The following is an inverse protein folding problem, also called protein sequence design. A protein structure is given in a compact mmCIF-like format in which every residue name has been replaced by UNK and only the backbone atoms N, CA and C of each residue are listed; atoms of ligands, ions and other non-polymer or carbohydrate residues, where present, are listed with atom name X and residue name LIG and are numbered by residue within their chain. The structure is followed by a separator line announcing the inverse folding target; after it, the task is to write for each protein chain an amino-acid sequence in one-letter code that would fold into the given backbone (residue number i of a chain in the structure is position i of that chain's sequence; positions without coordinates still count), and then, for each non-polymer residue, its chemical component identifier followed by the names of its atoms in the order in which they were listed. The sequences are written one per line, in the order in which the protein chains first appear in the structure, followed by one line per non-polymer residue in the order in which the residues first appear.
data_IF_493360706150
#
_entry.id   IF_493360706150
#
_cell.length_a   1.000
_cell.length_b   1.000
_cell.length_c   1.000
_cell.angle_alpha   90.00
_cell.angle_beta   90.00
_cell.angle_gamma   90.00
#
_symmetry.space_group_name_H-M   'P 1'
#
loop_
_entity.id
_entity.type
_entity.pdbx_description
1 polymer ?
#
# COMPACT_ATOMS: atom_id res chain seq x y z
N UNK A 1 24.89 -24.81 60.73
CA UNK A 1 24.40 -23.84 60.52
C UNK A 1 24.02 -23.49 59.00
N UNK A 2 22.93 -24.03 58.53
CA UNK A 2 22.77 -24.02 57.05
C UNK A 2 22.06 -22.11 57.18
N UNK A 3 23.31 -21.57 55.95
CA UNK A 3 22.17 -20.55 55.34
C UNK A 3 21.65 -21.05 53.65
N UNK A 4 20.59 -20.80 53.64
CA UNK A 4 19.93 -20.72 52.71
C UNK A 4 20.50 -20.16 51.32
N UNK A 5 20.50 -20.82 50.56
CA UNK A 5 20.17 -20.01 48.70
C UNK A 5 19.40 -19.25 49.06
N UNK A 6 18.75 -18.33 48.56
CA UNK A 6 17.63 -17.79 48.05
C UNK A 6 17.97 -17.91 46.20
N UNK A 7 16.63 -18.73 46.16
CA UNK A 7 16.15 -18.88 44.50
C UNK A 7 16.18 -17.52 43.77
N UNK A 8 17.11 -17.03 42.51
CA UNK A 8 17.38 -16.17 41.62
C UNK A 8 16.07 -16.40 41.04
N UNK A 9 15.30 -15.61 40.91
CA UNK A 9 13.61 -15.28 40.05
C UNK A 9 14.65 -15.84 38.43
N UNK A 10 13.84 -16.65 38.26
CA UNK A 10 13.94 -17.12 36.65
C UNK A 10 13.04 -15.93 35.80
N UNK A 11 14.01 -14.78 35.39
CA UNK A 11 13.10 -13.87 33.90
C UNK A 11 12.22 -14.96 33.11
N UNK A 12 11.04 -15.58 33.46
CA UNK A 12 10.02 -16.04 32.56
C UNK A 12 10.57 -15.31 31.22
N UNK A 13 11.03 -15.42 29.82
CA UNK A 13 10.88 -15.86 28.39
C UNK A 13 10.07 -14.87 28.19
N UNK A 14 9.53 -13.25 28.18
CA UNK A 14 8.81 -13.29 27.60
C UNK A 14 8.45 -13.77 26.04
N UNK A 15 6.97 -13.93 26.08
CA UNK A 15 6.53 -14.96 25.24
C UNK A 15 6.52 -14.39 24.19
N UNK A 16 7.55 -14.15 23.11
CA UNK A 16 7.50 -13.88 21.57
C UNK A 16 5.88 -13.65 20.83
N UNK A 17 5.57 -12.68 21.55
CA UNK A 17 4.42 -12.06 20.95
C UNK A 17 4.27 -12.37 19.54
N UNK A 18 3.53 -13.39 19.04
CA UNK A 18 3.48 -13.99 17.53
C UNK A 18 3.14 -11.68 16.38
N UNK A 19 2.71 -11.50 17.03
CA UNK A 19 1.74 -10.65 16.42
C UNK A 19 2.83 -9.09 16.42
N UNK A 20 3.63 -9.23 16.92
CA UNK A 20 4.61 -7.61 17.58
C UNK A 20 6.25 -8.19 17.05
N UNK A 21 7.12 -7.37 16.44
CA UNK A 21 8.08 -7.13 15.85
C UNK A 21 8.44 -6.31 16.38
N UNK A 22 10.10 -5.97 16.13
CA UNK A 22 11.03 -4.69 15.91
C UNK A 22 11.33 -4.64 17.69
N UNK A 23 10.20 -4.69 18.30
CA UNK A 23 10.52 -4.38 20.09
C UNK A 23 9.30 -4.49 20.85
N UNK A 24 9.59 -4.08 21.87
CA UNK A 24 8.27 -3.97 23.31
C UNK A 24 6.78 -3.79 22.67
N UNK A 25 5.63 -4.27 23.44
CA UNK A 25 4.60 -3.53 22.95
C UNK A 25 4.76 -1.77 23.74
N UNK A 26 4.22 -1.12 22.84
CA UNK A 26 4.51 0.30 22.86
C UNK A 26 5.38 1.20 22.76
N UNK A 27 6.38 0.38 22.26
CA UNK A 27 7.70 0.90 21.90
C UNK A 27 7.38 1.47 20.51
N UNK A 28 8.69 2.62 20.16
CA UNK A 28 8.22 3.31 18.55
C UNK A 28 9.38 2.38 18.23
N UNK A 29 9.68 1.66 18.28
CA UNK A 29 10.25 0.59 17.32
C UNK A 29 9.16 -0.93 17.06
N UNK A 30 8.12 -1.12 17.88
CA UNK A 30 7.15 -2.11 17.89
C UNK A 30 6.40 -1.95 16.34
N UNK A 31 6.34 -3.07 15.70
CA UNK A 31 5.92 -3.44 14.23
C UNK A 31 4.57 -4.14 14.55
N UNK A 32 2.90 -3.48 14.38
CA UNK A 32 2.12 -4.67 14.23
C UNK A 32 2.78 -5.81 13.10
N UNK A 33 2.41 -6.84 13.09
CA UNK A 33 2.37 -7.69 12.40
C UNK A 33 1.05 -7.91 11.81
N UNK A 34 0.49 -7.59 10.86
CA UNK A 34 -0.94 -8.45 10.21
C UNK A 34 -0.44 -9.92 9.64
N UNK A 35 -1.53 -10.75 9.79
CA UNK A 35 -1.41 -11.82 9.17
C UNK A 35 -2.95 -12.69 8.76
N UNK A 36 -2.66 -12.67 7.86
CA UNK A 36 -4.04 -13.15 7.14
C UNK A 36 -4.48 -14.52 7.74
N UNK A 37 -3.87 -15.51 8.54
CA UNK A 37 -4.84 -16.23 10.09
C UNK A 37 -5.34 -15.87 11.12
N UNK A 38 -5.71 -14.31 10.66
CA UNK A 38 -6.35 -13.73 11.85
C UNK A 38 -7.81 -13.84 11.58
N UNK A 39 -8.37 -14.31 10.37
CA UNK A 39 -9.09 -14.54 9.94
C UNK A 39 -9.96 -15.82 10.18
N UNK A 40 -9.36 -16.32 10.58
CA UNK A 40 -9.42 -18.00 10.95
C UNK A 40 -8.93 -18.65 12.26
N UNK A 41 -8.36 -17.75 13.15
CA UNK A 41 -7.64 -18.12 14.07
C UNK A 41 -7.59 -16.60 14.88
N UNK A 42 -8.57 -16.40 15.38
CA UNK A 42 -8.57 -15.04 16.14
C UNK A 42 -7.37 -14.79 17.31
N UNK A 43 -6.54 -13.58 17.63
CA UNK A 43 -5.56 -13.92 18.70
C UNK A 43 -6.81 -13.30 19.62
N UNK A 44 -6.04 -13.98 21.04
CA UNK A 44 -6.95 -14.07 22.15
C UNK A 44 -6.50 -12.82 22.48
N UNK A 45 -5.70 -11.71 22.26
CA UNK A 45 -5.26 -10.46 22.83
C UNK A 45 -4.76 -9.82 21.42
N UNK A 46 -5.77 -9.44 20.91
CA UNK A 46 -5.18 -8.74 19.78
C UNK A 46 -4.08 -7.17 19.83
N UNK A 47 -2.64 -7.20 19.65
CA UNK A 47 -2.11 -5.79 19.92
C UNK A 47 -2.90 -4.68 19.87
N UNK A 48 -3.49 -4.59 18.30
CA UNK A 48 -4.60 -3.38 18.28
C UNK A 48 -5.37 -3.11 19.06
N UNK A 49 -6.11 -4.07 19.75
CA UNK A 49 -6.87 -3.51 21.25
C UNK A 49 -5.95 -3.22 22.21
N UNK A 50 -4.60 -3.91 22.59
CA UNK A 50 -4.28 -3.29 23.42
C UNK A 50 -3.37 -1.70 23.28
N UNK A 51 -3.17 -1.37 22.15
CA UNK A 51 -3.18 -0.50 21.61
C UNK A 51 -3.84 0.37 21.68
N UNK A 52 -4.82 0.29 21.81
CA UNK A 52 -6.05 1.01 21.31
C UNK A 52 -6.06 1.91 19.48
N UNK A 53 -5.28 0.96 18.89
CA UNK A 53 -5.30 1.09 17.35
C UNK A 53 -6.69 1.94 16.55
N UNK A 54 -7.00 2.64 15.83
CA UNK A 54 -8.14 2.91 15.26
C UNK A 54 -7.65 3.33 13.84
N UNK A 55 -8.78 3.04 12.96
CA UNK A 55 -9.04 3.19 11.43
C UNK A 55 -9.58 3.89 10.74
N UNK A 56 -9.54 4.96 9.98
CA UNK A 56 -11.02 5.33 8.84
C UNK A 56 -10.36 4.99 7.61
N UNK A 57 -11.51 4.66 7.06
CA UNK A 57 -12.00 4.24 5.61
C UNK A 57 -12.31 5.72 4.61
N UNK A 58 -12.27 5.69 3.65
CA UNK A 58 -12.54 6.67 2.23
C UNK A 58 -12.56 6.76 1.14
N UNK A 59 -13.22 6.20 0.96
CA UNK A 59 -13.71 5.40 -0.67
C UNK A 59 -13.43 4.45 -0.80
N UNK A 60 -13.00 3.40 0.16
CA UNK A 60 -12.58 2.21 0.15
C UNK A 60 -13.36 1.09 1.27
N UNK A 61 -14.66 1.59 1.52
CA UNK A 61 -15.44 0.68 2.40
C UNK A 61 -15.61 -0.89 1.31
N UNK A 62 -14.45 -1.88 2.07
CA UNK A 62 -15.15 -3.32 1.84
C UNK A 62 -14.85 -4.05 3.10
N UNK A 63 -15.86 -5.29 2.88
CA UNK A 63 -15.92 -5.83 4.05
C UNK A 63 -14.91 -6.84 4.81
N UNK A 64 -13.85 -7.19 3.86
CA UNK A 64 -12.98 -7.84 4.17
C UNK A 64 -11.73 -7.07 4.83
N UNK A 65 -11.85 -5.22 4.17
CA UNK A 65 -10.88 -4.59 5.57
C UNK A 65 -11.15 -4.39 6.64
N UNK A 66 -12.59 -3.75 7.02
CA UNK A 66 -13.30 -4.54 7.68
C UNK A 66 -13.00 -5.15 8.54
N UNK A 67 -13.49 -6.53 8.15
CA UNK A 67 -12.76 -8.08 9.10
C UNK A 67 -11.41 -8.41 9.38
N UNK A 68 -10.59 -8.09 8.26
CA UNK A 68 -9.09 -7.91 8.78
C UNK A 68 -8.81 -7.03 9.87
N UNK A 69 -9.11 -6.24 9.80
CA UNK A 69 -8.72 -4.83 10.73
C UNK A 69 -9.16 -5.32 11.86
N UNK A 70 -10.60 -5.50 12.44
CA UNK A 70 -11.35 -6.01 13.42
C UNK A 70 -11.02 -7.14 14.24
N UNK A 71 -10.24 -8.14 12.85
CA UNK A 71 -9.87 -9.74 13.88
C UNK A 71 -8.66 -9.36 14.09
N UNK A 72 -7.81 -7.93 14.06
CA UNK A 72 -6.31 -7.58 14.39
C UNK A 72 -6.55 -6.23 15.83
N UNK A 73 -7.97 -6.49 15.98
CA UNK A 73 -8.25 -5.43 17.24
C UNK A 73 -8.40 -3.83 16.92
N UNK A 74 -8.49 -3.48 15.63
CA UNK A 74 -8.49 -1.95 14.86
C UNK A 74 -9.98 -1.76 14.93
N UNK A 75 -10.12 -0.46 16.00
CA UNK A 75 -11.48 -0.13 15.82
C UNK A 75 -11.41 1.41 14.80
N UNK A 76 -13.27 1.22 14.26
CA UNK A 76 -12.88 1.47 13.11
C UNK A 76 -13.93 3.37 13.96
N UNK A 77 -13.17 4.80 13.64
CA UNK A 77 -13.30 5.43 13.92
C UNK A 77 -14.12 6.97 13.29
N UNK A 78 -15.11 7.75 13.18
CA UNK A 78 -16.06 8.86 12.92
C UNK A 78 -14.84 9.54 11.87
N UNK A 79 -15.49 10.27 10.73
CA UNK A 79 -14.71 10.94 9.65
C UNK A 79 -14.60 12.07 10.37
N UNK A 80 -15.27 12.71 11.51
CA UNK A 80 -14.58 14.02 11.83
C UNK A 80 -13.36 13.75 12.69
N UNK A 81 -13.27 12.54 13.32
CA UNK A 81 -12.26 12.30 14.51
C UNK A 81 -10.90 12.45 14.31
N UNK A 82 -9.93 13.67 14.33
CA UNK A 82 -8.62 13.54 13.84
C UNK A 82 -7.39 13.04 14.23
N UNK A 83 -8.01 12.13 15.20
CA UNK A 83 -6.57 11.65 15.97
C UNK A 83 -7.04 10.02 15.61
N UNK A 84 -6.24 9.15 14.69
CA UNK A 84 -6.40 7.70 14.04
C UNK A 84 -5.03 7.79 13.90
N UNK A 85 -4.51 6.02 13.50
CA UNK A 85 -3.67 5.69 13.24
C UNK A 85 -3.45 5.23 11.96
N UNK A 86 -4.13 4.87 11.16
CA UNK A 86 -4.66 4.28 9.99
C UNK A 86 -5.77 5.02 9.06
N UNK A 87 -5.07 5.84 8.14
CA UNK A 87 -6.16 6.17 7.39
C UNK A 87 -6.23 5.16 5.80
N UNK A 88 -7.23 4.65 5.37
CA UNK A 88 -7.27 3.63 4.01
C UNK A 88 -8.41 4.07 3.25
N UNK A 89 -7.47 4.65 2.13
CA UNK A 89 -8.43 5.26 1.02
C UNK A 89 -8.58 4.56 -0.17
N UNK A 90 -9.58 4.82 -1.37
CA UNK A 90 -9.33 4.24 -2.38
C UNK A 90 -8.65 5.07 -3.36
N UNK A 91 -9.14 6.41 -3.27
CA UNK A 91 -8.46 7.01 -4.10
C UNK A 91 -7.05 8.02 -3.62
N UNK A 92 -6.31 8.31 -4.50
CA UNK A 92 -5.02 8.81 -4.31
C UNK A 92 -4.95 9.99 -3.13
N UNK A 93 -4.65 10.34 -1.96
CA UNK A 93 -4.75 11.48 -1.04
C UNK A 93 -3.94 12.88 -2.03
N UNK A 94 -4.44 13.85 -1.81
CA UNK A 94 -4.17 15.34 -1.84
C UNK A 94 -2.91 15.23 -1.39
N UNK A 95 -1.63 16.07 -1.73
CA UNK A 95 -0.50 16.46 -1.04
C UNK A 95 -0.67 17.33 0.00
N UNK A 96 -1.69 18.30 0.11
CA UNK A 96 -2.01 18.63 1.67
C UNK A 96 -2.69 17.60 2.39
N UNK A 97 -3.48 17.00 2.26
CA UNK A 97 -3.59 15.90 3.25
C UNK A 97 -2.63 14.93 3.71
N UNK A 98 -1.76 14.80 2.79
CA UNK A 98 -0.32 13.98 3.40
C UNK A 98 0.47 14.60 4.11
N UNK A 99 0.35 16.16 3.73
CA UNK A 99 1.55 17.17 4.87
C UNK A 99 0.89 16.97 6.03
N UNK A 100 -0.31 17.10 6.09
CA UNK A 100 -1.24 17.45 7.30
C UNK A 100 -1.42 16.09 8.17
N UNK A 101 -1.12 14.81 7.65
CA UNK A 101 -1.11 13.39 8.38
C UNK A 101 0.40 13.75 9.79
N UNK A 102 -0.12 13.07 11.31
CA UNK A 102 0.90 13.28 11.93
C UNK A 102 1.59 12.48 12.04
N UNK A 103 3.01 12.72 12.43
CA UNK A 103 4.07 11.17 12.15
C UNK A 103 3.89 9.77 13.00
N UNK A 104 2.95 9.55 14.05
CA UNK A 104 2.05 8.11 13.95
C UNK A 104 1.28 7.79 13.16
N UNK A 105 0.46 8.52 12.01
CA UNK A 105 -0.36 8.23 10.97
C UNK A 105 0.27 7.46 10.21
N UNK A 106 -0.83 6.82 9.20
CA UNK A 106 -0.27 5.85 8.05
C UNK A 106 -1.44 5.80 7.40
N UNK A 107 -1.15 5.60 5.94
CA UNK A 107 -1.93 6.20 4.83
C UNK A 107 -1.39 4.87 3.92
N UNK A 108 -2.44 4.18 3.19
CA UNK A 108 -2.44 3.14 2.35
C UNK A 108 -1.55 3.65 0.73
N UNK A 109 -1.46 4.67 0.36
CA UNK A 109 -0.97 4.95 -0.75
C UNK A 109 0.47 6.01 -0.82
N UNK A 110 1.44 5.75 -1.62
CA UNK A 110 2.60 7.01 -1.56
C UNK A 110 2.61 8.13 -2.28
N UNK A 111 3.30 9.28 -2.19
CA UNK A 111 3.01 10.77 -2.87
C UNK A 111 3.04 10.16 -4.07
N UNK A 112 2.83 10.36 -4.83
CA UNK A 112 2.62 10.36 -7.03
C UNK A 112 2.55 8.82 -6.73
N UNK A 113 2.10 7.65 -6.47
CA UNK A 113 2.41 6.27 -7.04
C UNK A 113 1.83 6.15 -8.12
N UNK A 114 0.86 6.94 -8.15
CA UNK A 114 0.43 7.19 -9.91
C UNK A 114 1.38 7.33 -11.15
N UNK A 115 2.51 8.13 -10.48
CA UNK A 115 3.74 8.13 -12.09
C UNK A 115 4.24 6.50 -12.68
N UNK A 116 3.84 5.49 -11.38
CA UNK A 116 4.02 4.03 -12.06
C UNK A 116 2.56 2.96 -12.22
N UNK A 117 1.40 3.39 -11.73
CA UNK A 117 0.30 2.92 -11.82
C UNK A 117 -0.80 3.73 -12.62
N UNK A 118 -0.42 4.96 -13.60
CA UNK A 118 -1.54 5.30 -14.57
C UNK A 118 -0.53 5.34 -15.85
N UNK A 119 -1.28 4.62 -17.05
CA UNK A 119 -0.51 3.55 -18.33
C UNK A 119 0.64 4.85 -18.84
N UNK A 120 0.21 6.12 -18.84
CA UNK A 120 0.28 7.45 -19.65
C UNK A 120 1.96 7.71 -18.76
N UNK A 121 1.78 7.97 -17.21
CA UNK A 121 3.24 8.44 -16.75
C UNK A 121 3.87 7.06 -16.93
N UNK A 122 3.31 5.79 -16.80
CA UNK A 122 4.19 4.61 -16.90
C UNK A 122 5.20 4.86 -17.90
N UNK A 123 4.15 4.83 -18.98
CA UNK A 123 5.33 5.01 -20.18
C UNK A 123 5.96 5.94 -20.29
N UNK A 124 5.92 7.54 -20.51
CA UNK A 124 6.66 8.41 -20.14
C UNK A 124 7.97 8.36 -18.95
N UNK A 125 7.79 7.67 -17.94
CA UNK A 125 8.76 7.28 -17.56
C UNK A 125 9.73 5.91 -17.70
N UNK A 126 9.02 4.83 -18.12
CA UNK A 126 10.01 4.07 -18.98
C UNK A 126 11.05 4.64 -19.73
N UNK A 127 9.98 5.66 -21.22
CA UNK A 127 10.75 6.04 -22.47
C UNK A 127 12.00 7.11 -21.56
N UNK A 128 11.63 8.10 -21.34
CA UNK A 128 12.93 8.85 -19.99
C UNK A 128 13.84 7.77 -19.68
N UNK A 129 13.62 6.87 -19.09
CA UNK A 129 14.84 5.72 -18.36
C UNK A 129 15.38 4.81 -19.68
N UNK A 130 14.61 4.56 -20.78
CA UNK A 130 15.03 4.26 -22.06
C UNK A 130 16.17 5.10 -22.69
N UNK A 131 15.89 6.19 -22.62
CA UNK A 131 16.88 7.41 -23.14
C UNK A 131 18.08 7.68 -22.20
N UNK A 132 17.92 7.59 -20.96
CA UNK A 132 19.02 7.94 -19.55
C UNK A 132 19.71 6.60 -19.26
N UNK A 133 19.41 5.64 -19.37
CA UNK A 133 20.14 4.29 -19.20
C UNK A 133 20.34 3.33 -20.66
N UNK A 134 19.79 3.48 -21.89
CA UNK A 134 19.56 2.45 -22.56
C UNK A 134 18.44 2.00 -22.43
N UNK A 135 17.35 1.72 -23.68
CA UNK A 135 16.40 0.86 -23.99
C UNK A 135 16.78 -0.92 -23.84
N UNK A 136 18.46 -1.14 -23.87
CA UNK A 136 17.66 -2.60 -23.51
C UNK A 136 17.50 -2.69 -22.04
N UNK A 137 17.68 -2.16 -20.80
CA UNK A 137 17.34 -2.02 -19.75
C UNK A 137 15.89 -2.18 -19.89
N UNK A 138 15.28 -1.05 -20.35
CA UNK A 138 14.04 -1.11 -20.54
C UNK A 138 12.87 -1.55 -21.55
N UNK A 139 13.18 -2.71 -22.09
CA UNK A 139 12.93 -2.99 -23.55
C UNK A 139 11.53 -4.24 -22.72
N UNK A 140 11.12 -3.84 -21.95
CA UNK A 140 9.84 -5.18 -21.64
C UNK A 140 8.43 -4.50 -21.10
N UNK A 141 8.62 -3.50 -22.26
CA UNK A 141 7.20 -2.73 -22.01
C UNK A 141 6.33 -2.64 -23.60
N UNK A 142 5.63 -3.30 -24.49
CA UNK A 142 4.84 -3.00 -25.76
C UNK A 142 5.11 -1.48 -25.98
N UNK A 143 5.44 -1.03 -27.37
CA UNK A 143 5.37 0.62 -27.83
C UNK A 143 4.24 1.08 -27.32
N UNK A 144 4.29 2.16 -27.11
CA UNK A 144 3.20 2.99 -26.64
C UNK A 144 3.19 4.43 -27.04
N UNK A 145 1.99 4.75 -27.35
CA UNK A 145 1.86 6.08 -27.95
C UNK A 145 0.57 6.86 -26.79
N UNK A 146 1.24 8.20 -26.24
CA UNK A 146 0.67 8.69 -25.75
C UNK A 146 -0.45 10.44 -26.28
N UNK A 147 -1.72 9.83 -26.18
CA UNK A 147 -2.46 10.72 -27.44
C UNK A 147 -3.01 11.88 -26.54
N UNK A 148 -3.29 13.16 -27.36
CA UNK A 148 -2.84 13.39 -29.09
C UNK A 148 -1.44 13.63 -29.00
N UNK A 149 -0.67 13.99 -28.01
CA UNK A 149 0.71 14.66 -28.47
C UNK A 149 1.61 13.16 -28.91
N UNK A 150 1.59 12.15 -28.90
CA UNK A 150 2.12 11.14 -29.97
C UNK A 150 1.66 11.11 -31.11
N UNK A 151 0.43 11.83 -31.63
CA UNK A 151 0.04 10.88 -32.37
C UNK A 151 0.48 10.96 -33.70
N UNK A 152 1.34 11.61 -34.33
CA UNK A 152 1.76 11.70 -35.48
C UNK A 152 2.71 10.52 -35.80
N UNK A 153 3.87 10.00 -34.44
CA UNK A 153 5.14 9.36 -34.11
C UNK A 153 4.02 7.60 -34.42
N UNK A 154 2.95 7.45 -33.69
CA UNK A 154 1.96 6.46 -33.94
C UNK A 154 1.48 6.63 -35.56
N UNK A 155 1.46 7.55 -36.07
CA UNK A 155 0.94 7.37 -37.21
C UNK A 155 1.94 6.76 -38.01
N UNK A 156 3.28 7.10 -38.18
CA UNK A 156 4.34 6.79 -39.09
C UNK A 156 4.68 5.22 -38.72
N UNK A 157 4.47 4.83 -37.03
CA UNK A 157 4.63 3.57 -36.59
C UNK A 157 4.06 2.43 -37.37
N UNK A 158 2.37 2.77 -37.08
CA UNK A 158 1.43 1.87 -37.98
C UNK A 158 1.23 1.53 -39.10
N UNK A 159 1.81 2.51 -39.58
CA UNK A 159 2.00 2.63 -41.83
C UNK A 159 3.68 1.77 -41.71
N UNK A 160 4.44 1.97 -40.58
CA UNK A 160 5.81 0.73 -40.76
C UNK A 160 5.59 -0.69 -40.34
N UNK A 161 5.07 -0.55 -39.40
CA UNK A 161 4.47 -2.15 -38.26
C UNK A 161 3.00 -2.65 -38.53
N UNK A 162 2.68 -3.15 -39.54
CA UNK A 162 1.34 -3.79 -39.47
C UNK A 162 1.27 -4.90 -39.05
N UNK A 163 -0.19 -4.53 -37.76
CA UNK A 163 -0.17 -5.11 -36.95
C UNK A 163 -1.45 -4.33 -35.95
N UNK A 164 -2.36 -5.07 -35.29
CA UNK A 164 -3.77 -4.58 -34.18
C UNK A 164 -2.85 -3.65 -33.27
N UNK A 165 -3.39 -2.85 -33.25
CA UNK A 165 -3.02 -1.89 -31.71
C UNK A 165 -3.98 -1.79 -30.55
N UNK A 166 -4.02 -1.68 -29.26
CA UNK A 166 -4.76 -1.91 -28.33
C UNK A 166 -4.42 -0.36 -27.78
N UNK A 167 -6.09 0.47 -28.47
CA UNK A 167 -6.41 1.49 -27.29
C UNK A 167 -6.66 1.61 -26.11
N UNK A 168 -5.71 2.33 -25.34
CA UNK A 168 -7.06 2.02 -23.73
C UNK A 168 -6.65 3.29 -22.84
N UNK A 169 -7.58 3.98 -22.36
CA UNK A 169 -7.69 4.93 -21.41
C UNK A 169 -6.60 5.01 -20.23
N UNK A 170 -6.29 6.43 -20.29
CA UNK A 170 -5.02 6.63 -19.20
C UNK A 170 -5.14 6.52 -17.82
N UNK A 171 -6.74 7.08 -17.50
CA UNK A 171 -6.99 6.64 -15.87
C UNK A 171 -8.50 5.88 -15.32
N UNK A 172 -8.31 4.88 -16.71
CA UNK A 172 -9.61 3.85 -16.39
C UNK A 172 -8.81 2.44 -15.62
N UNK A 173 -9.93 1.13 -15.55
CA UNK A 173 -9.55 0.09 -15.06
C UNK A 173 -11.00 -0.80 -15.26
N UNK A 174 -10.58 -2.31 -15.46
CA UNK A 174 -11.61 -2.94 -15.56
C UNK A 174 -12.04 -3.27 -16.94
N UNK A 175 -10.76 -2.83 -17.61
CA UNK A 175 -10.85 -3.23 -19.31
C UNK A 175 -12.26 -2.09 -20.06
N UNK A 176 -12.90 -1.02 -18.91
CA UNK A 176 -13.84 -0.32 -19.95
C UNK A 176 -13.12 0.52 -20.94
N UNK A 177 -13.84 0.58 -22.02
CA UNK A 177 -12.92 1.76 -23.01
C UNK A 177 -11.81 1.50 -23.67
N UNK A 178 -11.46 -0.16 -23.45
CA UNK A 178 -10.50 -0.36 -24.25
C UNK A 178 -10.91 -1.17 -25.65
N UNK A 179 -9.80 -0.87 -26.79
CA UNK A 179 -10.61 -1.30 -28.21
C UNK A 179 -9.50 -1.78 -28.83
N UNK A 180 -9.99 -2.38 -29.99
CA UNK A 180 -8.48 -2.49 -30.82
C UNK A 180 -8.63 -1.82 -32.39
N UNK A 181 -7.29 -1.46 -32.91
CA UNK A 181 -7.37 -1.27 -34.36
C UNK A 181 -6.70 -1.19 -34.90
#
# INVERSE_FOLDING_TARGET
MMAGEEPVAKKEKESSNPWITGGPLGSRSCVLQFRCGALSKLPVNPPGDVLHMTYKTYQAETKLLAAVLNAHGLREVPQDFTDFNLLWTGVHPKPQVLRALNSHQRVNHFPRSYELTRKDRLYKNIEKMQHAKGAKHFDFIPQTFVMPGDFRELTTCHYRTRGPWIVKPVASSRGRGIYIV
#
